data_IF_681903828330
#
_entry.id   IF_681903828330
#
_cell.length_a   1.000
_cell.length_b   1.000
_cell.length_c   1.000
_cell.angle_alpha   90.00
_cell.angle_beta   90.00
_cell.angle_gamma   90.00
#
_symmetry.space_group_name_H-M   'P 1'
#
loop_
_entity.id
_entity.type
_entity.pdbx_description
1 polymer ?
#
# COMPACT_ATOMS: atom_id res chain seq x y z
N UNK A 1 -7.43 5.08 13.34
CA UNK A 1 -6.30 4.27 14.44
C UNK A 1 -5.59 4.15 13.77
N UNK A 2 -5.77 3.64 12.77
CA UNK A 2 -3.99 3.27 11.87
C UNK A 2 -3.16 4.41 11.67
N UNK A 3 -3.64 5.49 11.28
CA UNK A 3 -2.74 6.95 10.95
C UNK A 3 -1.63 7.64 12.46
N UNK A 4 -2.20 7.05 13.28
CA UNK A 4 -1.63 7.59 14.73
C UNK A 4 -0.27 6.43 14.95
N UNK A 5 -0.73 5.01 14.30
CA UNK A 5 -0.32 4.10 14.63
C UNK A 5 1.54 4.10 13.89
N UNK A 6 2.50 4.11 14.44
CA UNK A 6 4.03 4.32 14.09
C UNK A 6 4.13 3.37 12.82
N UNK A 7 5.59 4.57 11.43
CA UNK A 7 5.60 3.09 10.63
C UNK A 7 6.19 2.32 10.80
N UNK A 8 6.83 1.69 11.88
CA UNK A 8 7.94 0.49 12.71
C UNK A 8 6.70 -0.07 13.05
N UNK A 9 5.69 0.28 13.66
CA UNK A 9 4.99 -1.02 13.98
C UNK A 9 3.85 -1.48 12.74
N UNK A 10 3.62 -0.57 12.07
CA UNK A 10 2.72 -1.56 10.48
C UNK A 10 4.05 -2.19 10.03
N UNK A 11 4.97 -1.71 9.83
CA UNK A 11 5.96 -2.47 8.81
C UNK A 11 6.07 -3.79 9.43
N UNK A 12 6.10 -4.09 11.00
CA UNK A 12 6.33 -5.09 12.01
C UNK A 12 5.06 -5.93 11.73
N UNK A 13 3.56 -5.34 11.33
CA UNK A 13 2.73 -5.91 11.46
C UNK A 13 2.33 -6.85 10.16
N UNK A 14 2.52 -5.68 8.84
CA UNK A 14 3.03 -6.45 7.39
C UNK A 14 3.93 -7.57 7.38
N UNK A 15 4.88 -7.72 8.02
CA UNK A 15 5.75 -8.64 8.33
C UNK A 15 5.06 -10.20 9.00
N UNK A 16 4.71 -9.67 10.09
CA UNK A 16 3.55 -10.59 10.86
C UNK A 16 2.54 -11.35 9.73
N UNK A 17 1.90 -10.39 9.01
CA UNK A 17 1.13 -11.19 8.21
C UNK A 17 1.57 -11.99 7.12
N UNK A 18 2.82 -11.82 6.80
CA UNK A 18 3.41 -12.22 5.25
C UNK A 18 4.03 -13.79 5.93
N UNK A 19 4.15 -13.90 7.19
CA UNK A 19 4.64 -15.19 7.85
C UNK A 19 3.39 -15.79 8.08
N UNK A 20 2.40 -15.31 8.79
CA UNK A 20 1.82 -16.03 9.34
C UNK A 20 -0.06 -16.27 8.34
N UNK A 21 0.22 -15.21 7.60
CA UNK A 21 -1.20 -15.69 6.78
C UNK A 21 -0.89 -14.86 5.46
N UNK A 22 0.13 -15.75 4.45
CA UNK A 22 0.24 -15.03 3.02
C UNK A 22 -0.74 -14.61 2.23
N UNK A 23 -2.03 -15.47 2.31
CA UNK A 23 -3.27 -15.16 2.04
C UNK A 23 -3.67 -13.99 2.12
N UNK A 24 -3.71 -13.18 3.23
CA UNK A 24 -4.24 -12.16 4.03
C UNK A 24 -3.52 -11.11 2.90
N UNK A 25 -2.15 -11.36 3.10
CA UNK A 25 -0.82 -10.67 2.67
C UNK A 25 -0.93 -10.04 1.14
N UNK A 26 -1.80 -10.79 0.76
CA UNK A 26 -1.64 -10.77 -0.59
C UNK A 26 -3.25 -9.86 -1.11
N UNK A 27 -4.03 -10.16 0.08
CA UNK A 27 -5.31 -9.08 0.16
C UNK A 27 -5.32 -7.61 0.30
N UNK A 28 -4.51 -7.11 0.85
CA UNK A 28 -4.18 -5.59 1.24
C UNK A 28 -3.26 -5.10 0.51
N UNK A 29 -3.38 -4.00 0.23
CA UNK A 29 -2.48 -3.29 -0.43
C UNK A 29 -2.07 -4.10 -1.66
N UNK A 30 -3.03 -4.44 -2.41
CA UNK A 30 -3.09 -5.64 -3.48
C UNK A 30 -3.68 -4.84 -4.79
N UNK A 31 -4.75 -3.67 -4.57
CA UNK A 31 -6.01 -3.79 -5.26
C UNK A 31 -5.49 -2.12 -6.13
N UNK A 32 -6.14 -1.50 -6.80
CA UNK A 32 -6.24 -0.20 -7.43
C UNK A 32 -7.16 0.45 -6.94
N UNK A 33 -8.31 0.49 -6.24
CA UNK A 33 -9.31 1.48 -5.28
C UNK A 33 -8.74 2.42 -4.49
N UNK A 34 -7.91 2.73 -4.60
CA UNK A 34 -6.83 4.34 -4.20
C UNK A 34 -6.40 4.50 -4.97
N UNK A 35 -6.12 4.16 -6.41
CA UNK A 35 -5.03 4.58 -7.07
C UNK A 35 -5.22 6.02 -7.19
N UNK A 36 -4.38 7.08 -7.10
CA UNK A 36 -3.94 8.74 -7.24
C UNK A 36 -3.74 8.62 -8.35
N UNK A 37 -3.41 8.13 -9.56
CA UNK A 37 -3.26 8.65 -10.70
C UNK A 37 -4.37 8.30 -11.66
N UNK A 38 -4.24 8.78 -13.32
CA UNK A 38 -5.30 8.75 -14.49
C UNK A 38 -5.04 7.96 -15.41
N UNK A 39 -5.56 7.21 -15.83
CA UNK A 39 -5.03 6.68 -17.38
C UNK A 39 -3.68 5.74 -17.15
N UNK A 40 -2.82 6.45 -18.26
CA UNK A 40 -1.86 6.01 -18.63
C UNK A 40 -0.53 5.69 -17.34
N UNK A 41 -0.91 6.85 -16.52
CA UNK A 41 -0.12 7.19 -14.95
C UNK A 41 -0.65 5.86 -13.87
N UNK A 42 -2.24 5.56 -13.77
CA UNK A 42 -2.16 4.11 -12.62
C UNK A 42 -1.20 3.97 -12.24
N UNK A 43 -1.38 3.74 -11.52
CA UNK A 43 -0.59 2.54 -10.50
C UNK A 43 0.09 1.31 -11.08
N UNK A 44 1.93 0.81 -10.80
CA UNK A 44 2.06 -0.77 -11.41
C UNK A 44 2.58 -1.19 -10.70
N UNK A 45 3.73 -0.28 -9.59
CA UNK A 45 4.86 -1.11 -9.04
C UNK A 45 4.69 0.10 -7.61
N UNK A 46 5.26 -0.36 -6.50
CA UNK A 46 5.46 0.08 -5.42
C UNK A 46 6.88 0.88 -5.36
N UNK A 47 7.23 1.92 -4.95
CA UNK A 47 8.68 2.27 -5.05
C UNK A 47 8.61 3.24 -3.99
N UNK A 48 9.90 3.71 -3.22
CA UNK A 48 9.97 4.73 -2.32
C UNK A 48 9.70 6.00 -2.95
N UNK A 49 10.19 6.40 -3.84
CA UNK A 49 9.92 7.77 -4.30
C UNK A 49 9.60 7.99 -5.77
N UNK A 50 8.28 8.05 -6.14
CA UNK A 50 7.73 8.26 -7.56
C UNK A 50 8.47 9.55 -8.17
N UNK A 51 8.68 9.01 -9.41
CA UNK A 51 9.88 9.74 -9.92
C UNK A 51 9.10 10.56 -11.37
N UNK A 52 9.38 11.39 -12.38
CA UNK A 52 8.84 11.87 -13.24
C UNK A 52 9.28 12.22 -14.83
N UNK A 53 10.74 10.85 -14.35
CA UNK A 53 11.31 10.82 -15.65
C UNK A 53 10.34 9.60 -16.61
N UNK A 54 10.54 9.34 -17.67
CA UNK A 54 9.75 8.54 -18.69
C UNK A 54 9.61 6.84 -18.09
N UNK A 55 10.65 6.88 -17.32
CA UNK A 55 10.72 5.37 -17.40
C UNK A 55 9.86 5.11 -15.84
N UNK A 56 9.29 6.05 -14.91
CA UNK A 56 8.52 5.84 -13.65
C UNK A 56 6.69 6.22 -14.32
N UNK A 57 6.52 6.07 -14.83
CA UNK A 57 4.87 5.76 -15.49
C UNK A 57 4.74 4.77 -14.61
N UNK A 58 3.48 4.87 -13.58
CA UNK A 58 2.67 3.92 -12.61
C UNK A 58 3.81 4.16 -11.28
N UNK A 59 4.77 4.58 -10.93
CA UNK A 59 5.42 4.89 -9.49
C UNK A 59 3.81 4.79 -8.53
N UNK A 60 4.41 4.18 -7.96
CA UNK A 60 3.48 4.61 -6.17
C UNK A 60 3.68 4.34 -5.45
N UNK A 61 3.47 5.28 -4.16
CA UNK A 61 3.72 4.91 -2.81
C UNK A 61 2.69 4.31 -2.15
N UNK A 62 1.30 4.78 -2.96
CA UNK A 62 -0.23 4.66 -2.45
C UNK A 62 -0.73 3.18 -2.19
N UNK A 63 -0.53 2.40 -1.04
CA UNK A 63 -1.74 0.94 -0.94
C UNK A 63 -3.18 0.90 -1.52
N UNK A 64 -2.72 0.20 -2.00
CA UNK A 64 -4.08 -0.25 -3.30
C UNK A 64 -4.05 0.98 -4.21
N UNK A 65 -3.14 1.32 -4.77
CA UNK A 65 -2.87 1.86 -5.55
C UNK A 65 -2.93 1.73 -6.96
N UNK A 66 -2.69 0.03 -7.05
CA UNK A 66 -2.43 -0.68 -8.36
C UNK A 66 -3.28 -0.87 -9.10
N UNK A 67 -3.83 0.00 -10.12
CA UNK A 67 -4.71 0.68 -10.74
C UNK A 67 -4.93 -0.65 -12.20
N UNK A 68 -3.56 -0.46 -12.27
CA UNK A 68 -3.11 -0.44 -14.12
C UNK A 68 -3.39 -2.27 -13.90
N UNK A 69 -3.27 -2.58 -14.93
CA UNK A 69 -3.80 -4.24 -15.61
C UNK A 69 -2.57 -4.82 -15.30
N UNK A 70 -1.10 -4.44 -15.56
CA UNK A 70 -0.10 -4.76 -16.15
C UNK A 70 0.41 -4.42 -14.29
N UNK A 71 0.04 -4.68 -13.29
CA UNK A 71 0.42 -4.32 -12.10
C UNK A 71 1.48 -5.45 -11.90
N UNK A 72 2.65 -4.70 -11.16
CA UNK A 72 4.04 -6.17 -10.62
C UNK A 72 3.57 -7.01 -9.80
N UNK A 73 3.66 -8.18 -9.87
CA UNK A 73 3.27 -9.46 -8.97
C UNK A 73 4.22 -8.93 -7.96
N UNK A 74 5.29 -8.45 -7.95
CA UNK A 74 6.10 -7.80 -6.76
C UNK A 74 5.72 -7.00 -6.16
N UNK A 75 4.89 -6.48 -6.30
CA UNK A 75 4.46 -4.98 -5.89
C UNK A 75 2.82 -5.39 -5.48
N UNK A 76 2.20 -6.68 -5.52
CA UNK A 76 0.83 -7.31 -4.59
C UNK A 76 0.76 -7.89 -3.45
N UNK A 77 0.83 -6.97 -2.49
CA UNK A 77 0.37 -7.08 -0.93
C UNK A 77 1.14 -6.25 0.17
N UNK A 78 1.03 -6.31 1.78
CA UNK A 78 0.94 -6.10 2.68
C UNK A 78 2.23 -5.31 2.74
N UNK A 79 2.94 -6.82 3.01
CA UNK A 79 4.75 -6.71 3.34
C UNK A 79 5.51 -6.02 2.36
N UNK A 80 4.84 -6.45 0.63
CA UNK A 80 5.44 -5.98 -0.43
C UNK A 80 5.26 -4.05 -0.27
N UNK A 81 4.18 -4.02 -0.24
CA UNK A 81 3.85 -2.18 0.30
C UNK A 81 5.21 -1.53 1.07
N UNK A 82 4.53 -2.38 2.59
CA UNK A 82 5.61 -1.98 3.99
C UNK A 82 6.91 -1.51 3.49
N UNK A 83 7.48 -2.51 2.59
CA UNK A 83 8.96 -3.05 2.33
C UNK A 83 9.23 -2.16 1.66
N UNK A 84 8.90 -2.19 0.21
CA UNK A 84 8.93 -1.22 -0.66
C UNK A 84 8.96 0.19 -1.23
N UNK A 85 7.60 0.88 -0.67
CA UNK A 85 7.60 2.55 0.18
C UNK A 85 8.59 2.64 1.42
N UNK A 86 9.11 1.58 1.95
CA UNK A 86 10.21 2.15 3.32
C UNK A 86 9.46 2.82 4.37
N UNK A 87 7.85 1.90 4.59
CA UNK A 87 7.29 2.54 5.99
C UNK A 87 8.00 2.69 7.50
N UNK A 88 8.04 1.52 7.20
CA UNK A 88 9.47 1.11 8.69
C UNK A 88 10.50 2.45 9.16
N UNK A 89 11.18 3.36 7.79
CA UNK A 89 11.86 4.01 8.26
C UNK A 89 11.33 5.09 8.29
N UNK A 90 9.72 5.51 8.56
CA UNK A 90 9.18 6.73 8.72
C UNK A 90 9.14 7.18 7.34
N UNK A 91 9.00 6.70 5.93
CA UNK A 91 8.50 7.45 4.54
C UNK A 91 7.20 6.80 4.23
N UNK A 92 6.26 7.68 3.72
CA UNK A 92 5.42 6.99 2.91
C UNK A 92 4.29 6.79 4.09
N UNK A 93 4.40 6.84 5.32
CA UNK A 93 3.46 6.66 6.23
C UNK A 93 2.82 8.17 6.97
N UNK A 94 1.43 8.03 7.04
CA UNK A 94 0.29 7.55 6.48
C UNK A 94 -0.28 8.12 5.67
N UNK A 95 0.40 8.83 4.89
CA UNK A 95 0.17 9.75 3.19
C UNK A 95 0.82 9.16 2.36
N UNK A 96 0.55 8.50 1.44
CA UNK A 96 1.02 8.12 0.21
C UNK A 96 0.78 9.18 -0.99
N UNK A 97 2.00 8.75 -1.67
CA UNK A 97 1.46 9.44 -3.33
C UNK A 97 1.49 8.59 -4.38
N UNK A 98 1.65 9.40 -5.48
CA UNK A 98 1.73 8.38 -7.05
C UNK A 98 2.34 10.10 -8.21
N UNK A 99 2.88 8.94 -8.81
CA UNK A 99 3.10 10.07 -10.24
C UNK A 99 1.98 10.34 -11.06
N UNK A 100 1.31 11.59 -11.28
CA UNK A 100 0.41 11.81 -12.10
C UNK A 100 0.71 12.73 -13.22
N UNK A 101 1.06 12.05 -14.52
CA UNK A 101 1.45 13.17 -15.37
C UNK A 101 3.13 13.56 -15.49
N UNK A 102 3.38 14.69 -15.35
CA UNK A 102 4.42 15.25 -15.10
C UNK A 102 4.79 15.42 -13.44
N UNK A 103 3.89 15.44 -12.70
CA UNK A 103 3.80 15.90 -11.76
C UNK A 103 3.58 14.60 -10.50
N UNK A 104 4.00 14.86 -9.55
CA UNK A 104 3.84 14.16 -8.09
C UNK A 104 3.05 14.71 -7.23
N UNK A 105 2.00 13.86 -7.24
CA UNK A 105 0.87 14.44 -6.34
C UNK A 105 0.71 13.42 -4.95
N UNK A 106 0.14 13.99 -4.07
CA UNK A 106 0.00 13.41 -2.82
C UNK A 106 -1.35 13.51 -2.47
N UNK A 107 -1.54 11.81 -1.99
CA UNK A 107 -2.83 11.82 -1.41
C UNK A 107 -4.01 12.09 -1.15
N UNK A 108 -4.76 12.06 -0.40
CA UNK A 108 -5.17 12.59 0.99
C UNK A 108 -4.65 12.92 2.24
N UNK A 109 -4.72 13.38 3.44
CA UNK A 109 -4.53 13.62 4.56
C UNK A 109 -4.08 11.63 4.94
N UNK A 110 -3.80 11.31 5.42
CA UNK A 110 -3.74 9.60 5.49
C UNK A 110 -4.43 8.56 4.68
N UNK A 111 -4.06 8.62 3.29
CA UNK A 111 -4.80 7.96 2.33
C UNK A 111 -3.89 6.11 2.97
N UNK A 112 -2.95 6.26 3.12
CA UNK A 112 -2.38 5.37 2.94
C UNK A 112 -2.94 4.34 4.22
N UNK A 113 -3.38 4.88 5.38
CA UNK A 113 -3.90 4.18 6.50
C UNK A 113 -5.09 3.72 6.75
N UNK A 114 -6.26 5.31 5.23
CA UNK A 114 -7.25 4.58 4.81
C UNK A 114 -7.62 3.32 4.22
N UNK A 115 -6.58 3.32 3.23
CA UNK A 115 -6.83 2.32 2.41
C UNK A 115 -6.60 0.51 2.70
N UNK A 116 -5.40 0.87 4.02
CA UNK A 116 -5.28 -0.62 4.96
C UNK A 116 -6.36 -0.41 5.53
N UNK A 117 -7.22 0.34 6.09
CA UNK A 117 -8.33 -0.04 6.99
C UNK A 117 -9.30 -0.29 5.86
N UNK A 118 -9.37 -0.15 4.82
CA UNK A 118 -10.44 -0.41 3.90
C UNK A 118 -9.98 -1.89 3.50
N UNK A 119 -9.08 -2.10 3.11
CA UNK A 119 -8.85 -3.19 3.22
C UNK A 119 -9.07 -4.70 3.96
N UNK A 120 -8.72 -4.13 5.01
CA UNK A 120 -8.75 -5.16 6.23
C UNK A 120 -10.24 -5.36 6.49
N UNK A 121 -11.29 -4.27 6.58
CA UNK A 121 -12.80 -3.90 7.07
C UNK A 121 -12.90 -5.44 5.65
N UNK A 122 -12.43 -5.70 4.38
CA UNK A 122 -12.75 -5.89 3.17
C UNK A 122 -12.98 -7.52 3.29
N UNK A 123 -11.87 -7.82 4.66
CA UNK A 123 -11.50 -9.33 4.82
C UNK A 123 -12.85 -10.05 5.26
N UNK A 124 -12.99 -11.29 5.29
CA UNK A 124 -13.76 -12.23 5.79
C UNK A 124 -13.51 -12.52 7.03
N UNK A 125 -14.60 -12.55 7.90
CA UNK A 125 -15.08 -12.75 9.42
C UNK A 125 -13.70 -14.00 10.16
N UNK A 126 -13.13 -14.74 9.54
CA UNK A 126 -12.23 -15.58 10.42
C UNK A 126 -11.13 -14.62 9.87
N UNK A 127 -10.58 -14.49 8.07
CA UNK A 127 -9.56 -13.68 7.82
C UNK A 127 -8.96 -12.55 8.98
N UNK A 128 -10.45 -11.50 9.09
CA UNK A 128 -10.41 -11.03 10.80
C UNK A 128 -9.78 -10.86 11.95
N UNK A 129 -10.21 -12.38 12.28
CA UNK A 129 -10.32 -12.65 13.58
C UNK A 129 -8.67 -13.53 13.80
N UNK A 130 -7.67 -13.81 12.23
CA UNK A 130 -6.87 -14.09 12.32
C UNK A 130 -5.71 -12.68 12.50
N UNK A 131 -6.14 -11.84 11.90
CA UNK A 131 -5.93 -10.58 11.69
C UNK A 131 -5.87 -9.62 13.41
N UNK A 132 -6.57 -9.63 13.90
CA UNK A 132 -7.18 -9.20 14.97
C UNK A 132 -5.51 -10.00 16.11
N UNK A 133 -5.44 -11.60 16.12
CA UNK A 133 -4.98 -12.13 16.90
C UNK A 133 -3.33 -11.78 16.59
N UNK A 134 -3.13 -11.49 15.36
CA UNK A 134 -1.56 -10.91 14.99
C UNK A 134 -1.43 -9.52 15.87
N UNK A 135 -2.52 -8.55 15.77
CA UNK A 135 -2.69 -7.21 16.27
C UNK A 135 -2.47 -7.21 17.97
N UNK A 136 -2.83 -8.42 18.29
CA UNK A 136 -2.34 -8.43 20.12
C UNK A 136 -1.39 -8.54 20.59
#
# INVERSE_FOLDING_TARGET
ALAKTSGKDIMQFGKAVEISSPTIDGKVCSKGHADLATDSYTGIKYVVEPKTNSGASGDTTQCSGLKNGSAEASSKSFSKFVNLTKVGEGKNWPRGKARVNSSIVDGDPNSNAAAVAKDLVALNSDEKTIVAGLLA
#
